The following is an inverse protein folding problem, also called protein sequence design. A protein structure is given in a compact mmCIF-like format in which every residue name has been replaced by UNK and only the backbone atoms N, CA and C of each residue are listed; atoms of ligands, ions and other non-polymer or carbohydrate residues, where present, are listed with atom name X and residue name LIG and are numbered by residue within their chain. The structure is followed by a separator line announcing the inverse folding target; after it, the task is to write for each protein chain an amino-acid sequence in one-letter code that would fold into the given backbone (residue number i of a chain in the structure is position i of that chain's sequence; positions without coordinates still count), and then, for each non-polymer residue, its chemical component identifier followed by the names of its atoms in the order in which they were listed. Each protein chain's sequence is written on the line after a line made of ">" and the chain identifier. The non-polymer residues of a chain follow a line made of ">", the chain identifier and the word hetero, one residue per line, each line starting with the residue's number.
data_IF_984792273298
#
_entry.id   IF_984792273298
#
_cell.length_a   1.000
_cell.length_b   1.000
_cell.length_c   1.000
_cell.angle_alpha   90.00
_cell.angle_beta   90.00
_cell.angle_gamma   90.00
#
_symmetry.space_group_name_H-M   'P 1'
#
loop_
_entity.id
_entity.type
_entity.pdbx_description
1 polymer ?
#
# COMPACT_ATOMS: atom_id res chain seq x y z
N UNK A 1 20.29 -6.53 15.78
CA UNK A 1 19.21 -5.54 16.89
C UNK A 1 17.98 -5.76 15.86
N UNK A 2 17.16 -7.08 16.83
CA UNK A 2 15.77 -7.09 16.31
C UNK A 2 15.18 -6.02 16.30
N UNK A 3 14.37 -5.23 14.97
CA UNK A 3 13.41 -4.32 14.96
C UNK A 3 11.76 -5.13 15.82
N UNK A 4 11.50 -4.45 16.70
CA UNK A 4 10.32 -4.62 17.11
C UNK A 4 9.36 -4.22 16.56
N UNK A 5 8.55 -4.49 15.91
CA UNK A 5 7.15 -3.88 15.05
C UNK A 5 6.47 -3.29 15.98
N UNK A 6 5.96 -2.28 16.46
CA UNK A 6 5.20 -1.74 17.77
C UNK A 6 3.79 -2.72 16.72
N UNK A 7 3.23 -3.29 17.39
CA UNK A 7 1.75 -3.83 16.80
C UNK A 7 1.30 -3.30 16.82
N UNK A 8 0.41 -3.37 15.41
CA UNK A 8 -0.06 -2.67 15.20
C UNK A 8 -2.04 -3.56 15.96
N UNK A 9 -2.28 -2.21 16.38
CA UNK A 9 -3.86 -2.48 17.07
C UNK A 9 -4.81 -3.53 16.50
N UNK A 10 -5.00 -4.61 17.30
CA UNK A 10 -5.91 -5.59 17.10
C UNK A 10 -7.51 -4.48 16.75
N UNK A 11 -7.61 -4.11 17.43
CA UNK A 11 -9.02 -3.13 16.63
C UNK A 11 -8.73 -1.93 16.02
N UNK A 12 -9.37 -1.70 15.01
CA UNK A 12 -8.96 -0.51 14.20
C UNK A 12 -9.41 0.60 14.68
N UNK A 13 -10.32 0.60 15.96
CA UNK A 13 -10.48 1.62 16.82
C UNK A 13 -10.19 2.40 17.39
N UNK A 14 -8.74 2.02 17.38
CA UNK A 14 -7.89 2.44 19.05
C UNK A 14 -6.87 3.32 18.35
N UNK A 15 -6.78 3.30 16.84
CA UNK A 15 -5.62 3.97 15.68
C UNK A 15 -6.46 5.26 15.24
N UNK A 16 -7.91 5.77 15.96
CA UNK A 16 -8.43 7.02 14.99
C UNK A 16 -7.13 8.35 15.05
N UNK A 17 -6.49 8.57 16.27
CA UNK A 17 -5.54 9.56 16.37
C UNK A 17 -4.41 8.92 15.20
N UNK A 18 -3.84 8.00 15.33
CA UNK A 18 -3.11 7.61 14.52
C UNK A 18 -3.11 7.68 13.06
N UNK A 19 -4.35 7.62 13.08
CA UNK A 19 -4.77 7.15 11.30
C UNK A 19 -5.03 9.03 10.57
N UNK A 20 -5.48 9.67 11.83
CA UNK A 20 -5.52 11.32 11.50
C UNK A 20 -4.24 11.97 11.56
N UNK A 21 -3.33 11.82 12.00
CA UNK A 21 -1.85 11.96 11.82
C UNK A 21 -1.30 11.39 10.65
N UNK A 22 -1.53 10.04 10.52
CA UNK A 22 -0.95 9.50 9.15
C UNK A 22 0.07 8.43 9.34
N UNK A 23 -0.35 7.15 9.16
CA UNK A 23 0.59 5.41 9.53
C UNK A 23 1.35 5.63 8.12
N UNK A 24 2.71 5.50 9.07
CA UNK A 24 3.93 5.03 8.10
C UNK A 24 4.30 3.53 8.01
N UNK A 25 4.50 2.87 7.06
CA UNK A 25 4.76 1.80 6.78
C UNK A 25 5.92 1.64 5.88
N UNK A 26 7.39 1.26 6.04
CA UNK A 26 8.38 0.79 5.46
C UNK A 26 7.89 -0.57 4.84
N UNK A 27 7.91 -0.54 3.67
CA UNK A 27 7.40 -1.68 2.76
C UNK A 27 8.12 -1.86 1.32
N UNK A 28 7.73 -2.83 0.46
CA UNK A 28 8.59 -3.28 -1.14
C UNK A 28 7.04 -3.05 -2.08
N UNK A 29 8.04 -2.31 -2.99
CA UNK A 29 6.83 -1.85 -3.81
C UNK A 29 7.01 -3.17 -4.82
N UNK A 30 6.33 -3.31 -5.61
CA UNK A 30 6.25 -4.74 -6.52
C UNK A 30 5.62 -4.44 -7.58
N UNK A 31 4.89 -3.27 -7.81
CA UNK A 31 4.47 -2.81 -8.87
C UNK A 31 2.77 -2.61 -8.83
N UNK A 32 2.34 -2.47 -10.28
CA UNK A 32 0.81 -2.27 -10.30
C UNK A 32 0.40 -3.12 -12.00
N UNK A 33 -0.83 -3.22 -11.85
CA UNK A 33 -1.31 -3.96 -12.90
C UNK A 33 -2.86 -3.57 -13.22
N UNK A 34 -2.84 -3.27 -14.67
CA UNK A 34 -4.64 -3.14 -14.83
C UNK A 34 -6.05 -3.96 -14.59
N UNK A 35 -6.72 -3.96 -14.15
CA UNK A 35 -7.75 -5.08 -13.61
C UNK A 35 -9.13 -4.67 -14.51
N UNK A 36 -9.81 -5.47 -15.03
CA UNK A 36 -11.14 -5.58 -15.74
C UNK A 36 -12.54 -5.06 -15.05
N UNK A 37 -12.22 -4.95 -13.54
CA UNK A 37 -13.24 -4.53 -12.63
C UNK A 37 -12.55 -3.89 -11.44
N UNK A 38 -13.09 -3.53 -10.46
CA UNK A 38 -12.19 -3.21 -9.58
C UNK A 38 -12.19 -3.30 -8.20
N UNK A 39 -13.45 -4.74 -8.32
CA UNK A 39 -13.95 -5.56 -6.66
C UNK A 39 -13.93 -7.20 -7.47
N UNK A 40 -13.62 -8.03 -6.58
CA UNK A 40 -13.97 -9.30 -6.36
C UNK A 40 -12.97 -9.63 -6.30
N UNK A 41 -12.58 -10.70 -5.28
CA UNK A 41 -11.49 -11.80 -4.93
C UNK A 41 -10.92 -12.23 -6.01
N UNK A 42 -11.48 -12.97 -7.10
CA UNK A 42 -10.56 -13.73 -7.99
C UNK A 42 -10.03 -12.75 -8.76
N UNK A 43 -10.42 -11.27 -8.91
CA UNK A 43 -9.86 -10.34 -9.37
C UNK A 43 -8.60 -9.59 -8.93
N UNK A 44 -8.84 -9.68 -7.99
CA UNK A 44 -7.67 -9.34 -6.86
C UNK A 44 -6.47 -10.51 -7.06
N UNK A 45 -7.11 -11.55 -6.66
CA UNK A 45 -6.19 -12.70 -6.63
C UNK A 45 -5.40 -12.47 -7.85
N UNK A 46 -6.02 -12.65 -9.26
CA UNK A 46 -5.53 -12.49 -10.40
C UNK A 46 -4.45 -11.70 -10.62
N UNK A 47 -4.86 -10.32 -9.69
CA UNK A 47 -4.17 -9.23 -10.21
C UNK A 47 -2.46 -9.05 -9.32
N UNK A 48 -2.83 -9.65 -8.18
CA UNK A 48 -1.56 -9.84 -6.96
C UNK A 48 -0.61 -11.23 -8.41
N UNK A 49 -1.35 -12.04 -8.33
CA UNK A 49 -0.60 -13.31 -9.06
C UNK A 49 -0.02 -12.65 -10.09
N UNK A 50 -0.01 -12.02 -10.92
CA UNK A 50 0.40 -11.23 -12.48
C UNK A 50 1.54 -10.42 -11.49
N UNK A 51 1.37 -9.26 -10.53
CA UNK A 51 2.13 -8.22 -10.25
C UNK A 51 3.55 -8.92 -9.77
N UNK A 52 3.11 -10.51 -8.98
CA UNK A 52 4.11 -11.21 -8.44
C UNK A 52 5.12 -11.76 -9.58
N UNK A 53 4.23 -12.40 -10.42
CA UNK A 53 5.40 -12.99 -11.50
C UNK A 53 5.71 -12.10 -12.15
N UNK A 54 5.14 -10.71 -12.73
CA UNK A 54 6.20 -9.84 -13.46
C UNK A 54 7.49 -9.47 -12.22
N UNK A 55 7.51 -8.92 -11.13
CA UNK A 55 8.21 -8.82 -9.57
C UNK A 55 9.06 -10.18 -10.16
N UNK A 56 9.30 -11.12 -10.00
CA UNK A 56 9.95 -12.44 -10.14
C UNK A 56 10.56 -12.51 -11.50
N UNK A 57 10.24 -12.12 -12.72
CA UNK A 57 10.85 -12.28 -13.71
C UNK A 57 11.77 -10.80 -14.07
N UNK A 58 11.56 -9.92 -13.47
CA UNK A 58 12.39 -9.09 -13.29
C UNK A 58 13.67 -9.28 -12.12
N UNK A 59 15.41 -8.89 -12.73
CA UNK A 59 16.27 -9.21 -11.52
C UNK A 59 16.68 -8.08 -11.33
N UNK A 60 15.68 -6.51 -11.01
CA UNK A 60 15.57 -5.79 -9.92
C UNK A 60 15.36 -6.02 -8.91
N UNK A 61 16.70 -5.50 -7.88
CA UNK A 61 15.79 -5.43 -6.23
C UNK A 61 14.37 -4.85 -6.28
N UNK A 62 13.68 -4.93 -4.86
CA UNK A 62 12.61 -4.35 -5.10
C UNK A 62 13.00 -2.54 -4.48
N UNK A 63 12.03 -2.01 -5.17
CA UNK A 63 12.24 -0.80 -4.42
C UNK A 63 11.45 -0.89 -3.00
N UNK A 64 12.52 0.02 -2.18
CA UNK A 64 11.75 0.49 -0.79
C UNK A 64 11.30 1.61 -0.61
N UNK A 65 10.19 1.90 0.27
CA UNK A 65 9.08 2.71 -0.05
C UNK A 65 8.73 2.96 1.20
N UNK A 66 8.23 4.30 1.62
CA UNK A 66 7.53 4.68 2.84
C UNK A 66 5.74 4.71 1.85
N UNK A 67 5.12 3.95 2.83
CA UNK A 67 3.78 4.38 2.51
C UNK A 67 3.12 4.81 3.56
N UNK A 68 2.75 6.09 3.52
CA UNK A 68 1.82 6.83 4.42
C UNK A 68 0.14 6.59 4.16
N UNK A 69 -0.56 6.03 5.75
CA UNK A 69 -2.06 6.16 5.62
C UNK A 69 -2.93 6.89 6.20
N UNK A 70 -3.50 7.79 5.14
CA UNK A 70 -4.46 8.60 6.54
C UNK A 70 -5.93 8.90 5.79
N UNK A 71 -6.71 9.23 6.63
CA UNK A 71 -8.50 9.85 5.78
C UNK A 71 -8.24 10.56 4.13
N UNK A 72 -6.78 11.31 3.91
CA UNK A 72 -6.95 11.81 2.75
C UNK A 72 -6.83 10.72 1.82
N UNK A 73 -5.89 9.60 1.95
CA UNK A 73 -5.47 8.53 0.86
C UNK A 73 -4.16 8.31 0.99
N UNK A 74 -3.69 7.34 0.49
CA UNK A 74 -2.21 7.06 -0.08
C UNK A 74 -1.39 7.81 -0.44
N UNK A 75 0.18 7.98 0.20
CA UNK A 75 0.93 8.59 -0.09
C UNK A 75 2.21 7.64 -0.70
N UNK A 76 2.97 7.83 -1.43
CA UNK A 76 3.98 6.58 -1.38
C UNK A 76 5.18 7.39 -2.26
N UNK A 77 6.25 7.04 -1.10
CA UNK A 77 7.36 7.99 -1.54
C UNK A 77 8.58 6.80 -1.59
N UNK A 78 10.02 6.98 -2.70
CA UNK A 78 11.12 6.85 -2.17
C UNK A 78 11.30 6.56 -1.04
N UNK A 79 11.83 5.70 -0.25
CA UNK A 79 12.59 5.28 0.93
C UNK A 79 14.02 6.07 1.20
N UNK A 80 14.31 6.48 0.33
CA UNK A 80 16.33 7.01 0.15
C UNK A 80 15.91 8.26 -0.57
N UNK A 81 15.57 8.76 -1.29
CA UNK A 81 14.98 9.96 -1.90
C UNK A 81 14.24 10.80 -1.07
N UNK A 82 13.15 10.12 -0.52
CA UNK A 82 12.16 11.03 -0.33
C UNK A 82 11.34 11.46 -1.78
N UNK A 83 11.55 11.16 -2.94
CA UNK A 83 10.71 11.33 -3.89
C UNK A 83 9.43 10.94 -3.85
N UNK A 84 8.36 11.36 -3.80
CA UNK A 84 7.02 11.34 -4.43
C UNK A 84 6.63 10.20 -5.67
N UNK A 85 6.33 8.87 -5.41
CA UNK A 85 6.50 8.09 -6.35
C UNK A 85 4.59 8.00 -6.53
N UNK A 86 4.11 7.84 -5.73
CA UNK A 86 2.21 7.88 -6.27
C UNK A 86 1.83 9.06 -4.72
N UNK A 87 0.42 9.60 -4.94
CA UNK A 87 -0.41 10.32 -4.47
C UNK A 87 -1.98 9.67 -4.86
N UNK A 88 -2.61 9.12 -4.08
CA UNK A 88 -4.08 8.17 -4.24
C UNK A 88 -5.01 8.96 -3.16
N UNK A 89 -5.93 9.47 -3.60
CA UNK A 89 -7.00 10.14 -3.33
C UNK A 89 -7.80 8.74 -2.40
N UNK A 90 -8.45 8.87 -1.04
CA UNK A 90 -9.13 7.69 -1.00
C UNK A 90 -10.44 7.54 -1.60
N UNK A 91 -11.16 9.06 -2.32
CA UNK A 91 -12.22 8.60 -3.37
C UNK A 91 -11.64 7.84 -4.13
N UNK A 92 -10.64 7.20 -4.90
CA UNK A 92 -10.35 6.24 -6.24
C UNK A 92 -10.05 4.72 -5.65
N UNK A 93 -10.09 4.82 -4.24
CA UNK A 93 -10.42 3.23 -3.58
C UNK A 93 -11.88 2.95 -3.57
N UNK A 94 -12.14 1.99 -4.12
CA UNK A 94 -13.80 1.51 -4.35
C UNK A 94 -14.49 1.50 -3.15
N UNK A 95 -15.10 2.68 -2.67
CA UNK A 95 -15.81 2.83 -1.96
C UNK A 95 -17.50 2.82 -2.66
N UNK A 96 -18.14 1.91 -2.48
CA UNK A 96 -19.68 1.62 -2.32
C UNK A 96 -20.22 2.18 -0.87
N UNK A 97 -20.55 3.37 -0.80
CA UNK A 97 -21.37 3.61 0.32
C UNK A 97 -22.44 3.96 0.10
N UNK A 98 -23.19 2.59 -0.09
CA UNK A 98 -24.60 2.09 -0.13
C UNK A 98 -25.10 0.61 0.51
#
# INVERSE_FOLDING_TARGET
>A
MVKIHPELPENWTDTKETLLEGMVFNVKYLGMTLVGQPKGEDMASAAIRRIVATARASTKKFRKVTLTVSPKGIVITDTETSDLIEDVSIYRFLLRLV
#
